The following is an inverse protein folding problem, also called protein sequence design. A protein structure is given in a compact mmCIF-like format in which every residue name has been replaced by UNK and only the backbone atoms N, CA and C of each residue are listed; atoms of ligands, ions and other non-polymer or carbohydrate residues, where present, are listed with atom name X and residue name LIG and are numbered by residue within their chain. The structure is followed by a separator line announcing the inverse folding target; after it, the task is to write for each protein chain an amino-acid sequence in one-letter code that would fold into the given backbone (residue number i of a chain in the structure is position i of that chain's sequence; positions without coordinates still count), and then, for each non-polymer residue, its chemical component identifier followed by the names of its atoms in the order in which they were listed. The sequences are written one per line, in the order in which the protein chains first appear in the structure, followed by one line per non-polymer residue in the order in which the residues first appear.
data_IF_687702121260
#
_entry.id   IF_687702121260
#
_cell.length_a   1.000
_cell.length_b   1.000
_cell.length_c   1.000
_cell.angle_alpha   90.00
_cell.angle_beta   90.00
_cell.angle_gamma   90.00
#
_symmetry.space_group_name_H-M   'P 1'
#
loop_
_entity.id
_entity.type
_entity.pdbx_description
1 polymer ?
#
# COMPACT_ATOMS: atom_id res chain seq x y z
N UNK A 1 36.06 -0.25 2.91
CA UNK A 1 35.63 -1.77 2.05
C UNK A 1 34.76 -2.44 2.83
N UNK A 2 33.52 -1.24 3.53
CA UNK A 2 32.48 -2.17 4.10
C UNK A 2 31.07 -2.06 3.81
N UNK A 3 30.86 -2.09 2.46
CA UNK A 3 29.62 -1.59 1.76
C UNK A 3 28.58 -2.18 0.80
N UNK A 4 29.52 -3.01 1.37
CA UNK A 4 28.54 -4.74 0.33
C UNK A 4 27.94 -5.79 1.61
N UNK A 5 28.73 -6.22 2.78
CA UNK A 5 28.39 -6.95 3.46
C UNK A 5 27.54 -6.29 4.93
N UNK A 6 27.87 -5.12 4.96
CA UNK A 6 26.35 -4.68 5.77
C UNK A 6 25.09 -4.43 5.18
N UNK A 7 25.24 -4.20 3.59
CA UNK A 7 23.93 -3.77 3.18
C UNK A 7 23.12 -5.29 3.04
N UNK A 8 24.06 -5.90 2.38
CA UNK A 8 23.49 -7.68 2.38
C UNK A 8 22.61 -8.36 3.66
N UNK A 9 23.89 -7.87 4.83
CA UNK A 9 23.18 -8.47 6.32
C UNK A 9 22.14 -7.89 6.44
N UNK A 10 21.78 -6.35 6.11
CA UNK A 10 20.29 -5.42 6.95
C UNK A 10 19.65 -6.22 5.88
N UNK A 11 19.36 -6.64 4.39
CA UNK A 11 18.92 -7.29 3.54
C UNK A 11 18.17 -8.15 4.22
N UNK A 12 18.93 -9.19 4.55
CA UNK A 12 18.75 -10.80 5.31
C UNK A 12 18.05 -10.37 6.72
N UNK A 13 18.81 -9.27 7.23
CA UNK A 13 18.00 -9.17 8.77
C UNK A 13 16.58 -8.35 8.77
N UNK A 14 16.25 -7.36 7.69
CA UNK A 14 14.91 -7.19 7.32
C UNK A 14 13.95 -8.18 6.63
N UNK A 15 14.66 -9.29 6.29
CA UNK A 15 13.66 -10.44 5.68
C UNK A 15 13.27 -11.31 6.85
N UNK A 16 13.85 -11.23 8.51
CA UNK A 16 13.55 -12.00 9.64
C UNK A 16 12.58 -11.50 10.63
N UNK A 17 11.91 -10.63 10.02
CA UNK A 17 10.92 -9.65 11.13
C UNK A 17 11.09 -9.77 12.64
N UNK A 18 12.60 -9.81 13.00
CA UNK A 18 12.52 -9.41 14.04
C UNK A 18 12.69 -7.61 14.36
N UNK A 19 12.60 -6.95 13.53
CA UNK A 19 12.35 -5.44 13.68
C UNK A 19 12.07 -4.65 15.39
N UNK A 20 12.16 -4.30 16.12
CA UNK A 20 11.34 -3.46 16.96
C UNK A 20 11.73 -1.89 16.88
N UNK A 21 10.22 -1.29 16.68
CA UNK A 21 9.99 0.08 16.04
C UNK A 21 8.99 -0.43 15.56
N UNK A 22 8.38 1.71 14.95
CA UNK A 22 7.57 1.64 14.13
C UNK A 22 8.16 2.29 12.67
N UNK A 23 7.26 2.25 11.90
CA UNK A 23 7.47 3.18 10.76
C UNK A 23 8.01 4.61 11.09
N UNK A 24 9.14 5.53 10.51
CA UNK A 24 8.91 6.59 10.67
C UNK A 24 7.19 7.43 9.66
N UNK A 25 7.11 8.49 10.46
CA UNK A 25 6.11 9.46 9.77
C UNK A 25 6.98 10.52 8.82
N UNK A 26 8.20 10.75 8.96
CA UNK A 26 8.62 11.36 8.39
C UNK A 26 9.80 11.00 7.52
N UNK A 27 10.05 10.81 6.51
CA UNK A 27 9.72 11.13 5.09
C UNK A 27 8.49 9.90 5.33
N UNK A 28 7.36 10.32 4.72
CA UNK A 28 6.31 9.37 4.45
C UNK A 28 6.43 8.43 3.78
N UNK A 29 5.76 7.59 4.00
CA UNK A 29 5.46 5.86 2.96
C UNK A 29 5.31 6.47 1.37
N UNK A 30 6.22 5.71 0.65
CA UNK A 30 5.63 5.85 -0.72
C UNK A 30 5.41 4.40 -1.70
N UNK A 31 4.92 4.83 -2.72
CA UNK A 31 4.65 3.31 -3.17
C UNK A 31 5.82 2.92 -4.23
N UNK A 32 6.81 2.04 -4.25
CA UNK A 32 7.96 1.69 -5.02
C UNK A 32 7.46 0.82 -6.27
N UNK A 33 7.17 1.28 -7.79
CA UNK A 33 6.61 1.04 -8.97
C UNK A 33 7.45 -0.26 -9.16
N UNK A 34 8.61 -0.28 -9.23
CA UNK A 34 9.45 -1.61 -9.11
C UNK A 34 9.38 -2.82 -8.40
N UNK A 35 9.37 -2.74 -6.96
CA UNK A 35 9.37 -3.59 -6.45
C UNK A 35 7.90 -4.46 -6.26
N UNK A 36 6.60 -3.08 -6.63
CA UNK A 36 5.25 -2.79 -6.53
C UNK A 36 4.74 -3.17 -5.03
N UNK A 37 4.93 -2.32 -4.32
CA UNK A 37 5.35 -2.64 -2.83
C UNK A 37 5.37 -1.44 -2.20
N UNK A 38 4.67 -0.85 -0.85
CA UNK A 38 4.62 0.17 -0.35
C UNK A 38 5.94 0.04 0.45
N UNK A 39 6.92 1.09 0.51
CA UNK A 39 7.78 1.63 1.30
C UNK A 39 7.77 2.80 2.19
N UNK A 40 8.50 2.49 3.58
CA UNK A 40 8.79 3.53 4.93
C UNK A 40 10.01 3.16 4.93
N UNK A 41 10.38 4.40 5.72
CA UNK A 41 11.21 5.03 6.55
C UNK A 41 11.50 3.98 7.64
N UNK A 42 12.31 2.85 8.14
CA UNK A 42 12.41 2.67 9.51
C UNK A 42 13.35 2.95 10.67
N UNK A 43 13.21 3.75 11.86
CA UNK A 43 14.33 3.38 12.77
C UNK A 43 14.17 2.72 13.86
N UNK A 44 14.85 1.70 14.23
CA UNK A 44 14.30 1.19 15.32
C UNK A 44 15.58 0.05 15.30
N UNK A 45 15.39 -0.91 16.53
CA UNK A 45 16.89 -2.07 16.65
C UNK A 45 15.99 -3.37 16.50
N UNK A 46 17.02 -3.93 15.88
CA UNK A 46 17.21 -5.42 15.47
C UNK A 46 17.71 -6.64 16.51
N UNK A 47 16.94 -7.66 16.28
CA UNK A 47 17.11 -8.59 17.63
C UNK A 47 16.72 -8.77 18.64
N UNK A 48 17.31 -9.71 20.01
CA UNK A 48 17.13 -9.88 20.93
C UNK A 48 18.08 -9.00 21.87
N UNK A 49 19.35 -8.44 20.88
CA UNK A 49 20.54 -8.41 21.06
C UNK A 49 19.81 -6.60 20.95
N UNK A 50 19.19 -5.50 20.36
CA UNK A 50 18.51 -4.33 20.44
C UNK A 50 19.97 -3.71 19.55
N UNK A 51 20.54 -4.49 18.36
CA UNK A 51 21.13 -3.63 17.42
C UNK A 51 20.63 -2.47 17.10
N UNK A 52 20.91 -1.14 17.41
CA UNK A 52 20.79 0.31 16.75
C UNK A 52 20.74 0.20 15.21
N UNK A 53 19.79 -0.02 14.48
CA UNK A 53 19.89 0.59 12.79
C UNK A 53 19.93 1.87 12.62
N UNK A 54 20.98 2.26 11.60
CA UNK A 54 20.19 3.91 11.17
C UNK A 54 19.34 3.68 10.37
N UNK A 55 18.46 5.31 9.94
CA UNK A 55 17.58 5.15 9.37
C UNK A 55 17.25 4.63 7.85
N UNK A 56 16.51 3.53 7.11
CA UNK A 56 16.58 2.58 6.45
C UNK A 56 15.30 2.12 5.47
N UNK A 57 15.09 2.39 4.33
CA UNK A 57 14.27 2.49 3.81
C UNK A 57 13.74 0.79 3.69
N UNK A 58 12.78 0.33 3.58
CA UNK A 58 12.63 -1.10 4.10
C UNK A 58 11.07 -1.19 3.30
N UNK A 59 10.42 -2.18 3.21
CA UNK A 59 8.95 -2.80 2.79
C UNK A 59 8.41 -2.70 3.90
N UNK A 60 7.05 -2.13 3.65
CA UNK A 60 6.27 -1.53 4.87
C UNK A 60 5.72 -2.82 5.68
N UNK A 61 5.55 -3.02 7.00
CA UNK A 61 5.42 -4.46 7.82
C UNK A 61 4.23 -4.76 7.55
N UNK A 62 3.45 -5.84 7.10
CA UNK A 62 2.87 -6.45 7.32
C UNK A 62 1.32 -6.04 8.82
N UNK A 63 0.85 -4.85 8.58
CA UNK A 63 0.37 -3.47 9.83
C UNK A 63 -1.11 -3.69 8.26
N UNK A 64 -2.26 -2.71 9.27
CA UNK A 64 -3.26 -2.35 8.94
C UNK A 64 -2.36 -1.13 8.13
N UNK A 65 -1.74 -0.24 8.47
CA UNK A 65 -1.24 0.89 8.14
C UNK A 65 -1.00 0.26 6.55
N UNK A 66 -0.33 -0.86 6.49
CA UNK A 66 0.49 -0.89 5.01
C UNK A 66 -1.07 -0.66 3.80
N UNK A 67 -2.22 -1.61 4.05
CA UNK A 67 -3.27 -1.49 3.17
C UNK A 67 -3.86 0.30 3.28
N UNK A 68 -3.75 0.86 4.09
CA UNK A 68 -4.02 2.22 3.92
C UNK A 68 -3.76 2.83 2.90
N UNK A 69 -1.91 2.73 3.25
CA UNK A 69 -0.69 3.62 2.43
C UNK A 69 -0.78 2.88 0.64
N UNK A 70 -1.39 1.14 0.61
CA UNK A 70 -1.41 1.13 -0.20
C UNK A 70 -2.64 1.38 -1.10
N UNK A 71 -3.94 1.47 -0.39
CA UNK A 71 -5.30 1.77 -1.15
C UNK A 71 -4.95 3.19 -1.35
N UNK A 72 -4.57 4.30 -0.63
CA UNK A 72 -4.01 5.94 -1.50
C UNK A 72 -3.34 5.56 -2.44
N UNK A 73 -2.13 4.79 -2.76
CA UNK A 73 -1.46 5.10 -4.05
C UNK A 73 -2.23 4.05 -5.00
N UNK A 74 -3.53 2.90 -4.62
CA UNK A 74 -4.47 2.20 -5.78
C UNK A 74 -5.45 3.59 -6.38
N UNK A 75 -6.02 4.35 -5.62
CA UNK A 75 -6.74 5.48 -5.73
C UNK A 75 -6.10 6.59 -6.76
N UNK A 76 -4.62 6.81 -6.09
CA UNK A 76 -3.95 7.67 -7.07
C UNK A 76 -3.60 7.44 -8.57
N UNK A 77 -3.98 6.20 -8.56
CA UNK A 77 -3.49 5.33 -10.01
C UNK A 77 -1.87 5.32 -9.68
N UNK A 78 -1.39 4.93 -8.95
CA UNK A 78 0.12 4.93 -8.89
C UNK A 78 0.35 3.27 -8.90
N UNK A 79 -0.36 2.52 -8.27
CA UNK A 79 -0.42 1.64 -8.43
C UNK A 79 -0.47 0.62 -9.97
N UNK A 80 -1.54 1.15 -10.58
CA UNK A 80 -2.10 0.99 -11.95
C UNK A 80 -2.16 2.56 -12.77
N UNK A 81 -1.73 2.25 -13.68
CA UNK A 81 -1.57 3.82 -14.57
C UNK A 81 -3.14 3.81 -14.93
N UNK A 82 -3.61 2.54 -15.49
CA UNK A 82 -4.96 3.10 -16.29
C UNK A 82 -6.20 3.81 -15.35
N UNK A 83 -5.97 3.72 -13.65
CA UNK A 83 -6.89 4.57 -12.85
C UNK A 83 -6.59 6.06 -13.00
N UNK A 84 -5.26 6.24 -13.18
CA UNK A 84 -4.90 7.62 -13.21
C UNK A 84 -5.50 8.35 -13.50
N UNK A 85 -6.37 8.27 -14.63
CA UNK A 85 -7.67 9.20 -15.56
C UNK A 85 -8.52 9.92 -14.42
N UNK A 86 -8.76 8.51 -13.06
CA UNK A 86 -10.16 8.95 -12.64
C UNK A 86 -9.34 9.67 -10.87
N UNK A 87 -8.34 9.39 -11.07
CA UNK A 87 -7.15 10.34 -9.52
C UNK A 87 -7.97 11.73 -9.41
N UNK A 88 -8.16 12.49 -10.48
CA UNK A 88 -8.92 14.18 -10.45
C UNK A 88 -10.39 14.63 -9.59
N UNK A 89 -11.21 13.27 -10.67
CA UNK A 89 -12.53 13.31 -10.34
C UNK A 89 -12.94 12.24 -8.86
N UNK A 90 -12.04 11.86 -7.89
CA UNK A 90 -12.73 10.94 -6.68
C UNK A 90 -13.06 12.22 -5.89
N UNK A 91 -14.52 11.17 -5.52
CA UNK A 91 -15.20 12.36 -4.36
C UNK A 91 -14.77 12.36 -3.14
N UNK A 92 -13.76 12.23 -2.99
CA UNK A 92 -12.67 12.56 -1.67
C UNK A 92 -10.82 12.16 -1.94
N UNK A 93 -10.55 13.37 -1.78
CA UNK A 93 -8.61 12.85 -1.80
C UNK A 93 -8.15 11.60 -1.22
N UNK A 94 -7.65 10.81 -2.12
CA UNK A 94 -7.21 9.76 -1.37
C UNK A 94 -6.18 9.48 -0.33
N UNK A 95 -5.90 11.00 0.02
CA UNK A 95 -5.20 10.88 1.60
C UNK A 95 -5.82 10.69 2.60
N UNK A 96 -7.39 10.65 2.21
CA UNK A 96 -8.24 10.38 3.44
C UNK A 96 -7.93 8.85 4.26
N UNK A 97 -7.30 8.30 3.48
CA UNK A 97 -7.19 6.45 3.51
C UNK A 97 -6.29 6.56 4.99
N UNK A 98 -5.18 7.45 5.06
CA UNK A 98 -3.99 7.16 5.95
C UNK A 98 -4.35 8.34 7.07
N UNK A 99 -5.62 9.21 6.88
CA UNK A 99 -5.76 9.79 8.27
C UNK A 99 -6.07 8.62 9.52
N UNK A 100 -5.89 9.10 10.89
CA UNK A 100 -6.30 8.20 11.93
C UNK A 100 -8.09 8.01 12.42
N UNK A 101 -8.22 9.36 11.57
CA UNK A 101 -10.45 8.86 11.36
C UNK A 101 -10.62 8.13 9.64
N UNK A 102 -9.97 7.74 9.55
CA UNK A 102 -10.19 6.93 7.96
C UNK A 102 -11.21 5.84 8.32
N UNK A 103 -11.63 5.21 9.57
CA UNK A 103 -12.40 4.45 9.25
C UNK A 103 -13.83 4.45 9.82
N UNK A 104 -13.96 5.93 10.30
CA UNK A 104 -15.06 6.37 10.37
C UNK A 104 -16.16 6.29 9.07
N UNK A 105 -14.83 6.73 8.05
CA UNK A 105 -16.12 7.29 6.73
C UNK A 105 -16.11 5.52 6.54
N UNK A 106 -17.96 5.45 5.89
CA UNK A 106 -18.12 4.03 5.22
C UNK A 106 -16.98 3.68 3.96
N UNK A 107 -16.69 4.67 3.25
CA UNK A 107 -16.34 4.77 1.73
C UNK A 107 -14.87 4.07 1.61
N UNK A 108 -13.71 4.74 2.89
CA UNK A 108 -12.65 4.36 3.17
C UNK A 108 -12.47 2.80 4.04
N UNK A 109 -13.17 2.73 4.73
CA UNK A 109 -13.57 1.42 5.71
C UNK A 109 -13.64 0.18 4.90
N UNK A 110 -14.94 0.31 4.20
CA UNK A 110 -15.29 -0.73 3.32
C UNK A 110 -14.21 -0.90 1.88
N UNK A 111 -13.40 -0.10 1.64
CA UNK A 111 -12.25 -0.25 0.76
C UNK A 111 -11.01 -1.01 1.20
N UNK A 112 -10.30 -0.50 2.60
CA UNK A 112 -9.74 -1.35 3.66
C UNK A 112 -10.28 -2.45 3.87
N UNK A 113 -11.39 -2.70 4.25
CA UNK A 113 -11.99 -4.20 4.64
C UNK A 113 -11.47 -5.03 3.39
N UNK A 114 -11.71 -4.74 2.45
CA UNK A 114 -11.71 -5.50 1.06
C UNK A 114 -10.23 -5.69 1.11
N UNK A 115 -9.42 -5.15 0.65
CA UNK A 115 -7.75 -5.47 0.64
C UNK A 115 -7.34 -6.18 1.65
N UNK A 116 -7.85 -5.78 3.02
CA UNK A 116 -7.24 -6.61 4.10
C UNK A 116 -7.91 -8.26 4.00
N UNK A 117 -9.04 -8.44 3.50
CA UNK A 117 -9.80 -10.11 3.71
C UNK A 117 -8.78 -10.78 2.83
N UNK A 118 -8.59 -10.42 1.34
CA UNK A 118 -7.66 -11.40 0.48
C UNK A 118 -5.93 -10.64 0.57
N UNK A 119 -5.77 -10.10 1.55
CA UNK A 119 -4.34 -9.72 1.71
C UNK A 119 -3.42 -8.65 0.68
N UNK A 120 -4.12 -8.07 0.11
CA UNK A 120 -4.51 -7.53 -1.14
C UNK A 120 -3.29 -6.38 -0.86
N UNK A 121 -2.00 -6.20 -0.51
CA UNK A 121 -1.23 -5.51 0.19
C UNK A 121 -0.26 -4.70 -1.11
N UNK A 122 -0.19 -5.58 -1.75
CA UNK A 122 0.95 -5.11 -3.05
C UNK A 122 0.31 -5.26 -4.40
N UNK A 123 0.73 -4.74 -5.51
CA UNK A 123 0.53 -5.12 -7.18
C UNK A 123 0.13 -6.17 -7.18
N UNK A 124 1.03 -7.22 -7.18
CA UNK A 124 0.89 -8.65 -7.69
C UNK A 124 -0.06 -9.54 -6.78
N UNK A 125 0.00 -9.37 -5.56
CA UNK A 125 -1.08 -9.70 -4.54
C UNK A 125 -2.51 -9.48 -5.15
N UNK A 126 -2.67 -8.13 -5.36
CA UNK A 126 -3.89 -7.97 -6.59
C UNK A 126 -4.34 -8.31 -7.56
N UNK A 127 -3.48 -8.36 -8.05
CA UNK A 127 -3.17 -9.14 -9.03
C UNK A 127 -3.62 -10.25 -9.39
N UNK A 128 -3.17 -10.88 -8.28
CA UNK A 128 -3.54 -12.73 -8.69
C UNK A 128 -4.80 -12.53 -8.10
N UNK A 129 -5.43 -12.12 -6.72
CA UNK A 129 -6.67 -11.84 -6.57
C UNK A 129 -7.40 -11.52 -7.65
N UNK A 130 -7.50 -10.43 -8.91
CA UNK A 130 -8.16 -10.20 -10.23
C UNK A 130 -7.81 -11.73 -10.97
N UNK A 131 -7.18 -12.55 -11.01
CA UNK A 131 -7.03 -13.92 -12.25
C UNK A 131 -8.40 -14.45 -11.51
N UNK A 132 -8.70 -14.84 -10.07
CA UNK A 132 -9.35 -15.50 -9.72
C UNK A 132 -10.99 -14.59 -9.66
N UNK A 133 -10.63 -13.37 -9.43
CA UNK A 133 -12.01 -12.63 -8.88
C UNK A 133 -11.72 -11.57 -9.93
N UNK A 134 -12.16 -11.65 -11.21
CA UNK A 134 -11.89 -10.32 -11.86
C UNK A 134 -12.39 -8.82 -11.62
N UNK A 135 -13.61 -8.82 -10.97
CA UNK A 135 -14.42 -7.84 -10.55
C UNK A 135 -14.15 -7.58 -9.13
N UNK A 136 -13.50 -8.44 -8.43
CA UNK A 136 -12.70 -8.01 -7.26
C UNK A 136 -12.55 -6.60 -6.96
N UNK A 137 -12.82 -6.04 -5.92
CA UNK A 137 -12.70 -4.63 -5.36
C UNK A 137 -13.30 -3.20 -6.43
N UNK A 138 -14.23 -3.79 -7.25
CA UNK A 138 -14.69 -3.13 -7.85
C UNK A 138 -15.81 -1.64 -7.67
N UNK A 139 -16.51 -2.47 -6.75
CA UNK A 139 -17.69 -1.96 -6.28
C UNK A 139 -17.16 -0.98 -5.12
N UNK A 140 -16.28 -1.17 -4.11
CA UNK A 140 -15.46 -0.36 -3.72
C UNK A 140 -14.80 0.53 -3.74
N UNK A 141 -14.46 0.67 -5.10
CA UNK A 141 -13.64 1.59 -6.25
C UNK A 141 -14.72 2.51 -6.59
N UNK A 142 -15.55 2.21 -6.90
CA UNK A 142 -16.75 2.96 -7.60
C UNK A 142 -17.82 3.60 -6.35
N UNK A 143 -17.18 3.60 -5.32
CA UNK A 143 -17.48 4.44 -4.20
C UNK A 143 -16.63 5.81 -4.23
N UNK A 144 -15.47 6.00 -4.49
CA UNK A 144 -14.73 6.60 -4.87
C UNK A 144 -14.99 7.54 -6.00
N UNK A 145 -15.92 6.96 -7.04
CA UNK A 145 -15.63 7.80 -8.40
C UNK A 145 -17.46 8.17 -8.69
N UNK A 146 -17.99 9.61 -9.29
CA UNK A 146 -18.87 10.09 -9.06
C UNK A 146 -19.88 8.98 -10.40
N UNK A 147 -20.87 8.54 -10.27
CA UNK A 147 -21.66 7.62 -11.25
C UNK A 147 -21.77 7.82 -12.84
N UNK A 148 -21.16 8.95 -13.09
CA UNK A 148 -21.23 9.33 -14.25
C UNK A 148 -20.31 8.58 -14.85
N UNK A 149 -18.76 8.31 -13.91
CA UNK A 149 -17.69 7.21 -14.15
C UNK A 149 -17.85 5.94 -13.91
N UNK A 150 -19.01 5.53 -13.22
CA UNK A 150 -18.83 4.05 -13.41
C UNK A 150 -19.25 2.99 -14.20
N UNK A 151 -19.76 3.22 -15.51
CA UNK A 151 -19.75 2.84 -16.85
C UNK A 151 -18.79 2.31 -17.38
N UNK A 152 -17.58 3.55 -17.30
CA UNK A 152 -16.53 3.84 -18.19
C UNK A 152 -15.94 2.54 -17.19
N UNK A 153 -15.70 2.84 -15.77
CA UNK A 153 -14.70 2.34 -15.13
C UNK A 153 -14.61 0.64 -15.30
N UNK A 154 -16.09 0.53 -15.35
CA UNK A 154 -16.41 -1.46 -14.84
C UNK A 154 -16.03 -1.90 -16.65
N UNK A 155 -15.96 -0.73 -17.70
CA UNK A 155 -15.72 -1.79 -18.83
C UNK A 155 -14.32 -2.13 -18.53
N UNK A 156 -13.63 -1.50 -18.60
CA UNK A 156 -12.16 -1.74 -18.21
C UNK A 156 -11.66 -1.85 -17.09
N UNK A 157 -12.43 -2.63 -16.11
CA UNK A 157 -12.05 -3.55 -15.25
C UNK A 157 -11.57 -4.95 -15.31
N UNK A 158 -10.69 -5.55 -14.65
CA UNK A 158 -9.54 -4.90 -14.02
C UNK A 158 -8.87 -4.41 -14.89
N UNK A 159 -8.17 -3.16 -14.16
CA UNK A 159 -7.31 -1.92 -14.51
C UNK A 159 -5.31 -2.08 -14.70
N UNK A 160 -5.73 -3.73 -15.20
CA UNK A 160 -3.95 -4.26 -15.56
C UNK A 160 -3.58 -3.59 -16.64
#
# INVERSE_FOLDING_TARGET
MFSFTVRAMVYILLKLKELIGDPLSDPEPRYDAASGRVKCHFKGTFGKAGWELPTVEIDYPERLERYRWFAKFLLEGGVFPKLKKYASSLLSPPSTMVKSWATLQPRTDVLLKALVAKRAGCKDSLKSVWEDQPKYLLNEYLRWLPESAHNEASLYWPPI
#
